data_IF_619670044033
#
_entry.id   IF_619670044033
#
_cell.length_a   1.000
_cell.length_b   1.000
_cell.length_c   1.000
_cell.angle_alpha   90.00
_cell.angle_beta   90.00
_cell.angle_gamma   90.00
#
_symmetry.space_group_name_H-M   'P 1'
#
loop_
_entity.id
_entity.type
_entity.pdbx_description
1 polymer ?
#
# COMPACT_ATOMS: atom_id res chain seq x y z
N UNK A 1 65.17 -10.50 60.27
CA UNK A 1 66.17 -11.57 58.43
C UNK A 1 65.48 -11.47 57.73
N UNK A 2 65.97 -10.36 56.39
CA UNK A 2 65.96 -9.87 55.22
C UNK A 2 64.25 -10.67 54.65
N UNK A 3 63.83 -9.46 54.06
CA UNK A 3 63.87 -9.32 52.42
C UNK A 3 62.41 -10.10 51.65
N UNK A 4 61.40 -9.51 51.43
CA UNK A 4 61.02 -9.26 50.37
C UNK A 4 60.54 -9.73 49.14
N UNK A 5 59.47 -10.04 48.74
CA UNK A 5 59.17 -10.33 47.16
C UNK A 5 57.71 -9.95 46.67
N UNK A 6 58.06 -8.95 45.95
CA UNK A 6 56.85 -8.44 44.90
C UNK A 6 56.14 -8.96 43.98
N UNK A 7 54.63 -9.17 44.60
CA UNK A 7 54.41 -9.97 42.87
C UNK A 7 53.77 -8.48 42.29
N UNK A 8 54.35 -8.73 41.38
CA UNK A 8 54.22 -7.58 39.98
C UNK A 8 52.79 -8.48 39.15
N UNK A 9 51.51 -7.23 39.02
CA UNK A 9 50.45 -7.50 38.30
C UNK A 9 50.71 -7.61 36.86
N UNK A 10 50.19 -8.87 36.48
CA UNK A 10 49.82 -8.59 35.33
C UNK A 10 48.19 -8.81 34.67
N UNK A 11 48.08 -7.27 34.29
CA UNK A 11 46.38 -7.73 33.88
C UNK A 11 46.33 -7.82 32.38
N UNK A 12 45.74 -8.68 31.67
CA UNK A 12 45.52 -9.07 30.27
C UNK A 12 44.34 -8.12 30.13
N UNK A 13 44.49 -7.11 29.17
CA UNK A 13 43.32 -6.27 28.63
C UNK A 13 42.47 -7.44 27.43
N UNK A 14 41.66 -7.82 27.53
CA UNK A 14 41.30 -8.34 25.90
C UNK A 14 40.10 -7.54 25.20
N UNK A 15 40.64 -6.39 24.93
CA UNK A 15 39.68 -5.80 23.70
C UNK A 15 39.07 -5.92 22.49
N UNK A 16 37.87 -6.66 23.28
CA UNK A 16 36.46 -7.29 22.64
C UNK A 16 36.13 -6.11 21.80
N UNK A 17 36.46 -6.54 20.44
CA UNK A 17 36.13 -5.25 19.12
C UNK A 17 34.69 -5.48 18.82
N UNK A 18 33.45 -5.01 19.52
CA UNK A 18 31.96 -4.86 19.12
C UNK A 18 31.99 -4.51 18.19
N UNK A 19 31.19 -5.32 17.25
CA UNK A 19 30.75 -4.77 15.68
C UNK A 19 29.72 -4.42 15.99
N UNK A 20 29.46 -3.11 16.35
CA UNK A 20 27.77 -2.68 16.23
C UNK A 20 27.12 -2.93 14.70
N UNK A 21 26.39 -4.10 14.65
CA UNK A 21 25.28 -4.12 13.59
C UNK A 21 24.18 -2.74 13.90
N UNK A 22 24.96 -1.84 13.75
CA UNK A 22 23.19 -0.75 13.63
C UNK A 22 22.36 -0.90 13.14
N UNK A 23 21.08 -1.74 13.68
CA UNK A 23 19.86 -1.79 12.78
C UNK A 23 19.71 -0.76 11.91
N UNK A 24 19.52 -0.92 10.72
CA UNK A 24 19.28 0.06 9.51
C UNK A 24 17.57 0.22 10.36
N UNK A 25 17.70 1.81 10.48
CA UNK A 25 16.20 2.49 10.94
C UNK A 25 15.03 1.67 9.59
N UNK A 26 14.41 1.14 10.15
CA UNK A 26 13.20 0.31 9.42
C UNK A 26 12.06 1.91 9.39
N UNK A 27 12.18 2.02 7.70
CA UNK A 27 11.16 2.85 7.42
C UNK A 27 10.02 2.43 8.25
N UNK A 28 9.67 4.10 8.89
CA UNK A 28 8.25 4.39 9.83
C UNK A 28 7.33 4.72 8.70
N UNK A 29 5.95 3.85 7.92
CA UNK A 29 5.42 3.95 6.67
C UNK A 29 4.18 4.95 7.42
N UNK A 30 3.40 5.98 6.93
CA UNK A 30 2.94 6.78 7.35
C UNK A 30 1.17 5.30 6.98
N UNK A 31 1.14 5.20 8.02
CA UNK A 31 -0.44 3.88 8.12
C UNK A 31 -1.13 4.62 8.52
N UNK A 32 -2.48 4.32 8.39
CA UNK A 32 -3.79 4.51 9.06
C UNK A 32 -4.68 3.08 9.21
N UNK A 33 -5.54 3.02 10.70
CA UNK A 33 -6.41 1.70 11.12
C UNK A 33 -7.29 2.27 10.87
N UNK A 34 -8.28 1.49 9.83
CA UNK A 34 -9.34 1.44 9.73
C UNK A 34 -10.23 0.41 10.31
N UNK A 35 -11.22 0.90 10.81
CA UNK A 35 -12.67 0.16 10.99
C UNK A 35 -12.04 -0.19 12.52
N UNK A 36 -12.17 -1.54 13.57
CA UNK A 36 -11.90 -2.07 14.25
C UNK A 36 -10.90 -2.78 14.38
N UNK A 37 -10.01 -1.84 13.86
CA UNK A 37 -8.49 -2.50 13.42
C UNK A 37 -8.11 -3.37 12.93
N UNK A 38 -8.59 -3.64 11.91
CA UNK A 38 -9.04 -5.36 11.55
C UNK A 38 -8.19 -4.40 9.82
N UNK A 39 -8.47 -3.19 9.13
CA UNK A 39 -7.66 -3.03 8.20
C UNK A 39 -6.47 -1.99 8.50
N UNK A 40 -5.40 -1.63 7.24
CA UNK A 40 -4.80 -0.94 7.88
C UNK A 40 -4.15 -0.36 5.89
N UNK A 41 -4.35 1.01 6.64
CA UNK A 41 -3.54 1.80 5.00
C UNK A 41 -2.20 1.90 5.18
N UNK A 42 -1.36 1.49 4.29
CA UNK A 42 0.01 2.06 4.06
C UNK A 42 -0.19 2.88 3.16
N UNK A 43 0.05 4.37 3.43
CA UNK A 43 0.12 5.59 2.20
C UNK A 43 1.59 5.76 2.35
N UNK A 44 2.47 5.25 2.68
CA UNK A 44 3.97 5.26 2.24
C UNK A 44 4.15 4.34 0.92
N UNK A 45 3.48 3.10 0.85
CA UNK A 45 3.45 2.04 -0.53
C UNK A 45 2.14 2.22 -1.02
N UNK A 46 0.96 3.02 -0.77
CA UNK A 46 -0.24 2.60 -1.23
C UNK A 46 -0.95 1.76 -1.28
N UNK A 47 -1.07 0.76 -0.07
CA UNK A 47 -1.89 -0.50 0.03
C UNK A 47 -2.85 -0.51 0.82
N UNK A 48 -3.85 -0.94 1.09
CA UNK A 48 -4.86 -1.30 1.42
C UNK A 48 -4.81 -2.75 1.85
N UNK A 49 -4.73 -3.48 3.41
CA UNK A 49 -4.32 -4.65 3.73
C UNK A 49 -5.46 -4.90 4.71
N UNK A 50 -6.59 -5.78 4.63
CA UNK A 50 -7.44 -6.05 5.83
C UNK A 50 -6.83 -7.59 6.45
N UNK A 51 -7.50 -7.82 7.30
CA UNK A 51 -7.11 -9.10 7.82
C UNK A 51 -8.45 -9.92 8.42
N UNK A 52 -8.71 -10.95 7.25
CA UNK A 52 -9.76 -11.70 7.32
C UNK A 52 -9.70 -13.11 8.38
N UNK A 53 -10.68 -13.53 9.31
CA UNK A 53 -10.05 -14.29 10.52
C UNK A 53 -11.61 -15.12 9.93
N UNK A 54 -10.77 -16.67 10.58
CA UNK A 54 -11.69 -17.87 10.32
C UNK A 54 -11.82 -19.12 11.34
N UNK A 55 -12.61 -19.49 12.13
CA UNK A 55 -12.27 -20.35 13.14
C UNK A 55 -12.94 -21.46 12.62
N UNK A 56 -12.06 -22.74 12.97
CA UNK A 56 -12.29 -24.15 13.08
C UNK A 56 -13.84 -24.45 13.22
N UNK A 57 -14.66 -25.40 12.63
CA UNK A 57 -15.99 -25.89 12.83
C UNK A 57 -15.71 -26.83 14.21
N UNK A 58 -16.77 -27.08 14.87
CA UNK A 58 -16.79 -27.62 15.90
C UNK A 58 -16.75 -29.66 15.91
N UNK A 59 -16.93 -30.01 14.12
CA UNK A 59 -17.09 -31.19 13.27
C UNK A 59 -16.18 -31.15 12.62
N UNK A 60 -15.80 -32.66 12.36
CA UNK A 60 -14.73 -32.83 11.04
C UNK A 60 -13.40 -33.38 11.45
N UNK A 61 -12.56 -33.58 10.77
CA UNK A 61 -11.64 -34.18 10.59
C UNK A 61 -10.35 -33.09 10.75
N UNK A 62 -8.97 -33.03 11.10
CA UNK A 62 -8.45 -32.29 11.50
C UNK A 62 -8.09 -31.46 10.02
N UNK A 63 -8.11 -32.19 9.03
CA UNK A 63 -7.78 -31.50 7.75
C UNK A 63 -8.96 -30.35 7.06
N UNK A 64 -10.05 -31.38 7.38
CA UNK A 64 -11.46 -31.08 7.11
C UNK A 64 -11.73 -29.06 7.96
N UNK A 65 -11.47 -29.34 9.23
CA UNK A 65 -11.57 -28.09 9.46
C UNK A 65 -10.66 -27.14 9.27
N UNK A 66 -9.33 -27.37 9.30
CA UNK A 66 -8.11 -26.62 8.44
C UNK A 66 -8.52 -25.61 7.14
N UNK A 67 -9.16 -26.62 6.44
CA UNK A 67 -9.64 -26.39 4.99
C UNK A 67 -10.74 -25.44 4.99
N UNK A 68 -11.68 -25.37 6.10
CA UNK A 68 -12.71 -24.80 6.41
C UNK A 68 -12.78 -23.72 7.28
N UNK A 69 -11.69 -23.20 8.01
CA UNK A 69 -11.11 -22.64 9.14
C UNK A 69 -10.51 -21.16 7.58
N UNK A 70 -9.59 -21.91 6.87
CA UNK A 70 -8.81 -21.03 5.15
C UNK A 70 -9.98 -20.69 4.55
N UNK A 71 -11.21 -20.97 4.52
CA UNK A 71 -12.24 -20.56 3.46
C UNK A 71 -12.66 -19.44 4.27
N UNK A 72 -13.57 -19.51 5.79
CA UNK A 72 -13.76 -18.67 6.24
C UNK A 72 -13.16 -17.82 6.60
N UNK A 73 -11.71 -17.95 6.45
CA UNK A 73 -11.22 -16.62 6.33
C UNK A 73 -10.77 -15.56 5.58
N UNK A 74 -10.45 -16.47 4.50
CA UNK A 74 -10.70 -15.82 3.16
C UNK A 74 -11.99 -15.33 2.47
N UNK A 75 -12.93 -15.52 3.19
CA UNK A 75 -14.19 -15.19 2.96
C UNK A 75 -14.66 -13.94 3.53
N UNK A 76 -13.96 -13.92 5.05
CA UNK A 76 -14.33 -12.83 5.84
C UNK A 76 -13.11 -11.57 5.32
N UNK A 77 -11.94 -11.91 4.87
CA UNK A 77 -10.83 -11.12 4.39
C UNK A 77 -11.77 -10.13 3.00
N UNK A 78 -12.22 -10.77 2.34
CA UNK A 78 -12.95 -10.09 1.02
C UNK A 78 -14.27 -8.72 2.04
N UNK A 79 -15.21 -9.37 2.94
CA UNK A 79 -16.16 -8.93 3.15
C UNK A 79 -15.63 -7.65 4.08
N UNK A 80 -15.10 -7.87 4.80
CA UNK A 80 -14.12 -6.55 5.09
C UNK A 80 -13.51 -5.69 4.28
N UNK A 81 -12.49 -6.15 3.10
CA UNK A 81 -12.16 -5.02 2.28
C UNK A 81 -13.37 -4.77 1.43
N UNK A 82 -14.51 -5.02 0.98
CA UNK A 82 -15.80 -4.44 0.46
C UNK A 82 -16.25 -3.30 1.41
N UNK A 83 -15.99 -3.50 2.66
CA UNK A 83 -16.55 -2.42 3.71
C UNK A 83 -15.43 -1.46 3.91
N UNK A 84 -14.98 -1.53 3.93
CA UNK A 84 -13.36 -0.75 4.29
C UNK A 84 -12.98 0.12 2.85
N UNK A 85 -12.72 -0.18 1.87
CA UNK A 85 -12.27 0.28 1.01
C UNK A 85 -13.55 1.48 0.75
N UNK A 86 -14.80 1.69 0.60
CA UNK A 86 -15.96 2.41 0.75
C UNK A 86 -15.52 4.41 2.24
N UNK A 87 -14.19 3.34 3.21
CA UNK A 87 -13.95 4.83 3.90
C UNK A 87 -12.49 5.16 3.35
N UNK A 88 -11.74 4.57 2.24
CA UNK A 88 -10.95 5.30 1.90
C UNK A 88 -10.92 6.53 1.60
N UNK A 89 -10.59 8.02 1.66
CA UNK A 89 -10.61 9.25 1.75
C UNK A 89 -9.91 9.45 -0.12
N UNK A 90 -10.20 9.83 -1.09
CA UNK A 90 -10.13 10.47 -1.94
C UNK A 90 -9.53 11.78 -1.95
N UNK A 91 -10.31 12.47 -1.11
CA UNK A 91 -10.03 14.08 -0.96
C UNK A 91 -10.26 14.76 0.45
N UNK A 92 -10.53 15.89 0.62
CA UNK A 92 -10.67 16.94 1.79
C UNK A 92 -12.31 16.94 1.79
N UNK A 93 -13.21 16.32 0.88
CA UNK A 93 -14.63 16.48 1.18
C UNK A 93 -15.18 15.25 0.82
N UNK A 94 -14.67 13.85 0.52
CA UNK A 94 -15.12 13.01 -0.05
C UNK A 94 -14.31 11.95 0.29
N UNK A 95 -14.84 10.99 0.14
CA UNK A 95 -14.39 9.15 0.25
C UNK A 95 -15.11 8.22 -0.66
N UNK A 96 -14.07 7.61 -1.23
CA UNK A 96 -14.94 6.44 -2.20
C UNK A 96 -16.16 5.81 -2.11
N UNK A 97 -16.77 5.62 -1.12
CA UNK A 97 -18.29 5.66 -0.34
C UNK A 97 -19.36 6.66 -1.69
N UNK A 98 -18.93 8.01 -2.17
CA UNK A 98 -19.14 8.90 -2.20
C UNK A 98 -19.63 8.48 -3.80
N UNK A 99 -18.58 8.05 -4.50
CA UNK A 99 -18.43 8.06 -5.64
C UNK A 99 -19.33 6.82 -6.38
N UNK A 100 -19.18 5.89 -5.51
CA UNK A 100 -19.56 4.48 -5.27
C UNK A 100 -21.25 4.46 -5.45
N UNK A 101 -21.92 5.37 -4.87
CA UNK A 101 -23.04 5.94 -4.63
C UNK A 101 -23.72 6.71 -5.98
N UNK A 102 -22.70 7.41 -6.40
CA UNK A 102 -22.91 8.15 -7.83
C UNK A 102 -22.94 7.63 -8.85
N UNK A 103 -22.41 6.72 -9.03
CA UNK A 103 -21.90 5.80 -10.40
C UNK A 103 -22.02 4.40 -10.24
N UNK A 104 -22.78 3.57 -10.75
CA UNK A 104 -22.87 2.30 -10.84
C UNK A 104 -21.99 1.33 -11.58
N UNK A 105 -21.33 2.71 -12.81
CA UNK A 105 -19.67 1.86 -13.05
C UNK A 105 -18.47 2.21 -12.13
N UNK A 106 -18.67 3.11 -11.81
CA UNK A 106 -17.88 3.32 -10.55
C UNK A 106 -17.88 1.95 -9.63
N UNK A 107 -19.01 1.71 -8.88
CA UNK A 107 -19.49 0.63 -7.82
C UNK A 107 -19.22 -0.80 -8.72
N UNK A 108 -19.31 -1.11 -10.26
CA UNK A 108 -18.97 -2.52 -11.02
C UNK A 108 -17.37 -2.52 -10.61
N UNK A 109 -16.89 -1.18 -10.96
CA UNK A 109 -14.96 -1.55 -11.09
C UNK A 109 -14.54 -1.36 -9.65
N UNK A 110 -15.08 -0.84 -8.66
CA UNK A 110 -14.88 -1.20 -7.35
C UNK A 110 -14.95 -2.49 -7.07
N UNK A 111 -16.24 -3.04 -7.56
CA UNK A 111 -16.78 -4.45 -6.98
C UNK A 111 -15.46 -5.40 -7.20
N UNK A 112 -15.34 -5.30 -8.65
CA UNK A 112 -14.37 -5.99 -9.53
C UNK A 112 -12.88 -5.88 -8.77
N UNK A 113 -12.60 -4.67 -8.74
CA UNK A 113 -11.18 -4.84 -8.19
C UNK A 113 -11.53 -5.77 -6.41
N UNK A 114 -11.91 -5.43 -5.80
CA UNK A 114 -12.40 -5.80 -4.60
C UNK A 114 -12.38 -7.74 -5.01
N UNK A 115 -12.95 -7.99 -5.32
CA UNK A 115 -13.01 -9.40 -5.91
C UNK A 115 -11.80 -10.01 -7.02
N UNK A 116 -11.19 -9.36 -7.31
CA UNK A 116 -9.71 -9.12 -7.98
C UNK A 116 -8.51 -9.47 -7.23
N UNK A 117 -8.99 -8.42 -5.70
CA UNK A 117 -7.87 -8.83 -4.73
C UNK A 117 -7.25 -9.92 -4.45
N UNK A 118 -5.98 -9.99 -3.88
CA UNK A 118 -4.94 -11.21 -3.90
C UNK A 118 -5.08 -11.25 -2.25
N UNK A 119 -5.92 -12.67 -2.21
CA UNK A 119 -5.68 -13.13 -0.88
C UNK A 119 -4.59 -13.89 -0.08
N UNK A 120 -3.18 -13.37 0.63
CA UNK A 120 -1.99 -13.93 1.12
C UNK A 120 -2.00 -15.57 1.97
N UNK A 121 -0.77 -15.25 2.27
CA UNK A 121 -0.57 -16.92 3.07
C UNK A 121 -1.22 -17.32 4.00
N UNK A 122 -2.25 -18.10 4.65
CA UNK A 122 -3.18 -18.32 5.83
C UNK A 122 -2.11 -18.36 6.74
N UNK A 123 -2.14 -17.61 8.02
CA UNK A 123 -1.73 -17.87 8.93
C UNK A 123 -2.40 -18.54 10.16
N UNK A 124 -1.89 -19.85 10.85
CA UNK A 124 -2.83 -20.72 11.38
C UNK A 124 -2.20 -20.16 13.14
N UNK A 125 -2.75 -19.81 13.52
CA UNK A 125 -2.87 -19.64 15.22
C UNK A 125 -2.97 -20.73 15.67
N UNK A 126 -3.03 -20.74 17.27
CA UNK A 126 -2.69 -21.53 18.69
C UNK A 126 -3.84 -22.13 18.60
N UNK A 127 -5.27 -21.56 19.24
CA UNK A 127 -6.61 -21.87 18.88
C UNK A 127 -7.50 -22.63 17.75
N UNK A 128 -6.13 -22.57 16.44
CA UNK A 128 -6.79 -22.88 15.42
C UNK A 128 -7.69 -21.97 14.59
N UNK A 129 -7.91 -20.79 15.07
CA UNK A 129 -7.88 -19.62 13.86
C UNK A 129 -6.87 -19.99 12.79
N UNK A 130 -7.06 -19.23 11.83
CA UNK A 130 -6.61 -19.03 10.64
C UNK A 130 -7.05 -17.17 10.37
N UNK A 131 -5.94 -16.82 9.78
CA UNK A 131 -5.78 -15.11 9.45
C UNK A 131 -5.54 -15.32 7.93
N UNK A 132 -6.01 -14.71 7.22
CA UNK A 132 -5.58 -14.25 5.81
C UNK A 132 -5.63 -12.83 5.35
N UNK A 133 -4.36 -12.14 4.74
CA UNK A 133 -4.39 -11.11 4.94
C UNK A 133 -4.55 -11.10 2.95
N UNK A 134 -5.80 -9.79 2.86
CA UNK A 134 -6.30 -9.40 1.97
C UNK A 134 -6.00 -8.20 1.17
N UNK A 135 -5.11 -8.07 0.39
CA UNK A 135 -4.34 -6.61 0.04
C UNK A 135 -4.96 -5.92 -1.58
N UNK A 136 -5.29 -4.88 -1.45
CA UNK A 136 -5.16 -4.03 -2.92
C UNK A 136 -4.18 -2.65 -3.18
N UNK A 137 -4.02 -2.71 -4.10
CA UNK A 137 -3.11 -1.47 -4.29
C UNK A 137 -4.05 -0.18 -4.46
N UNK A 138 -3.57 1.03 -4.05
CA UNK A 138 -4.19 2.42 -3.98
C UNK A 138 -3.98 2.90 -5.63
N UNK A 139 -2.88 2.84 -5.87
CA UNK A 139 -2.59 3.32 -7.14
C UNK A 139 -1.85 2.41 -7.93
N UNK A 140 -1.86 2.41 -9.29
CA UNK A 140 -1.44 1.26 -10.64
C UNK A 140 -2.56 1.17 -11.55
N UNK A 141 -2.64 0.70 -12.78
CA UNK A 141 -3.42 0.68 -13.15
C UNK A 141 -4.79 -0.53 -13.52
N UNK A 142 -4.47 -1.40 -12.07
CA UNK A 142 -4.94 -2.38 -11.28
C UNK A 142 -5.63 -2.10 -10.25
N UNK A 143 -6.22 -0.90 -9.75
CA UNK A 143 -5.74 -0.37 -8.26
C UNK A 143 -6.75 0.39 -7.94
N UNK A 144 -7.47 0.71 -6.64
CA UNK A 144 -8.57 1.47 -5.94
C UNK A 144 -8.48 3.45 -6.92
N UNK A 145 -7.61 3.55 -7.41
CA UNK A 145 -7.72 4.89 -8.14
C UNK A 145 -8.19 4.77 -9.37
N UNK A 146 -7.73 3.80 -10.61
CA UNK A 146 -7.97 3.58 -11.64
C UNK A 146 -9.36 3.02 -11.48
N UNK A 147 -10.26 2.54 -10.24
CA UNK A 147 -11.66 1.69 -10.04
C UNK A 147 -12.28 2.90 -10.02
N UNK A 148 -11.96 4.00 -9.15
CA UNK A 148 -13.02 5.06 -9.35
C UNK A 148 -13.00 6.25 -10.34
N UNK A 149 -12.14 5.78 -11.27
CA UNK A 149 -12.10 6.78 -12.82
C UNK A 149 -12.01 7.99 -12.31
N UNK A 150 -11.34 8.92 -11.99
CA UNK A 150 -11.46 9.88 -11.63
C UNK A 150 -11.08 11.12 -12.79
N UNK A 151 -10.87 10.56 -14.16
CA UNK A 151 -10.07 11.20 -15.87
C UNK A 151 -12.03 11.51 -15.74
N UNK A 152 -13.03 10.89 -15.24
CA UNK A 152 -14.49 11.33 -16.35
C UNK A 152 -14.97 12.23 -15.45
N UNK A 153 -14.69 12.95 -14.12
CA UNK A 153 -15.40 13.86 -13.17
C UNK A 153 -14.24 15.29 -12.77
N UNK A 154 -13.52 14.99 -12.93
CA UNK A 154 -12.66 16.12 -12.73
C UNK A 154 -12.83 17.61 -13.79
N UNK A 155 -13.45 16.92 -15.10
CA UNK A 155 -13.40 17.66 -16.01
C UNK A 155 -15.19 17.80 -15.67
N UNK A 156 -15.52 19.03 -15.83
CA UNK A 156 -16.57 19.85 -15.95
C UNK A 156 -17.85 19.47 -14.67
N UNK A 157 -18.30 20.52 -14.00
CA UNK A 157 -19.47 20.39 -13.33
C UNK A 157 -20.56 20.06 -14.50
N UNK A 158 -21.44 19.77 -13.77
CA UNK A 158 -22.62 19.53 -14.85
C UNK A 158 -23.43 20.88 -15.04
N UNK A 159 -23.40 21.74 -15.58
CA UNK A 159 -24.18 22.35 -15.96
C UNK A 159 -25.54 21.87 -16.32
N UNK A 160 -26.35 21.74 -14.97
CA UNK A 160 -28.19 21.62 -15.30
C UNK A 160 -28.71 22.56 -16.08
N UNK A 161 -28.73 22.43 -17.26
CA UNK A 161 -29.46 23.06 -18.28
C UNK A 161 -30.61 22.32 -19.69
N UNK A 162 -31.59 22.44 -19.03
CA UNK A 162 -32.56 22.10 -20.40
C UNK A 162 -33.17 20.68 -19.57
N UNK A 163 -34.32 20.55 -19.21
CA UNK A 163 -35.38 20.17 -19.41
C UNK A 163 -35.11 19.25 -21.12
N UNK A 164 -35.42 18.00 -21.35
CA UNK A 164 -36.43 17.28 -22.42
C UNK A 164 -37.43 16.33 -21.99
N UNK A 165 -38.24 15.62 -22.29
CA UNK A 165 -39.29 15.18 -21.98
C UNK A 165 -38.69 13.46 -22.17
N UNK A 166 -39.08 12.66 -21.05
CA UNK A 166 -39.20 11.34 -21.03
C UNK A 166 -40.00 10.70 -22.30
N UNK A 167 -39.18 9.59 -23.18
CA UNK A 167 -39.54 8.93 -23.71
C UNK A 167 -39.87 7.30 -22.95
N UNK A 168 -41.27 7.11 -22.72
CA UNK A 168 -41.13 5.57 -22.25
C UNK A 168 -40.75 4.43 -23.20
N UNK A 169 -40.43 3.33 -22.52
CA UNK A 169 -39.62 2.36 -22.94
C UNK A 169 -41.07 1.12 -23.75
N UNK A 170 -40.90 0.70 -24.66
CA UNK A 170 -41.44 -0.11 -25.51
C UNK A 170 -42.08 -1.77 -24.62
N UNK A 171 -43.02 -1.83 -24.35
CA UNK A 171 -43.77 -3.23 -23.82
C UNK A 171 -42.73 -4.62 -24.24
N UNK A 172 -42.73 -5.19 -23.18
CA UNK A 172 -42.53 -6.82 -23.44
C UNK A 172 -43.77 -7.87 -23.24
N UNK A 173 -44.05 -8.80 -24.39
CA UNK A 173 -45.02 -9.51 -24.17
C UNK A 173 -44.77 -10.40 -23.20
N UNK A 174 -45.51 -10.65 -22.32
CA UNK A 174 -44.90 -12.05 -21.73
C UNK A 174 -45.39 -13.37 -21.80
N UNK A 175 -45.31 -14.52 -21.29
CA UNK A 175 -45.35 -16.06 -22.47
C UNK A 175 -46.32 -16.33 -22.43
N UNK A 176 -46.64 -17.78 -23.30
CA UNK A 176 -47.59 -19.12 -23.58
C UNK A 176 -46.64 -20.20 -22.65
N UNK A 177 -47.55 -20.97 -21.83
CA UNK A 177 -47.08 -22.01 -21.49
C UNK A 177 -47.03 -23.37 -22.21
N UNK A 178 -45.41 -24.28 -21.57
CA UNK A 178 -46.02 -25.59 -22.46
C UNK A 178 -45.66 -26.73 -21.50
N UNK A 179 -46.03 -27.59 -20.89
CA UNK A 179 -46.77 -28.46 -19.96
C UNK A 179 -45.92 -29.74 -19.73
N UNK A 180 -44.94 -29.88 -18.35
CA UNK A 180 -44.75 -31.59 -18.57
C UNK A 180 -46.12 -32.39 -18.05
N UNK A 181 -45.61 -33.92 -17.99
CA UNK A 181 -46.08 -34.58 -17.24
C UNK A 181 -44.82 -35.75 -17.06
N UNK A 182 -44.03 -36.06 -16.64
CA UNK A 182 -43.79 -37.45 -15.44
C UNK A 182 -42.88 -38.31 -15.86
N UNK A 183 -42.19 -39.10 -15.24
CA UNK A 183 -41.24 -40.59 -15.78
C UNK A 183 -41.53 -41.93 -15.06
N UNK A 184 -41.31 -42.84 -14.90
CA UNK A 184 -40.07 -43.72 -15.00
C UNK A 184 -39.68 -45.16 -15.68
N UNK A 185 -38.81 -45.51 -15.33
CA UNK A 185 -38.39 -46.94 -14.94
C UNK A 185 -37.09 -47.40 -15.29
N UNK A 186 -36.07 -47.97 -14.04
CA UNK A 186 -35.02 -48.41 -14.10
C UNK A 186 -35.01 -49.96 -15.00
N UNK A 187 -33.76 -50.37 -15.39
CA UNK A 187 -32.69 -51.49 -14.49
C UNK A 187 -31.70 -51.44 -14.75
N UNK A 188 -30.41 -52.27 -14.06
CA UNK A 188 -29.11 -52.86 -14.10
C UNK A 188 -29.33 -54.50 -14.30
N UNK A 189 -29.09 -55.41 -14.89
CA UNK A 189 -27.06 -55.82 -14.00
C UNK A 189 -26.33 -56.24 -14.82
N UNK A 190 -25.44 -56.64 -13.91
CA UNK A 190 -24.07 -57.71 -13.81
C UNK A 190 -23.45 -58.45 -14.62
N UNK A 191 -21.73 -58.45 -14.38
CA UNK A 191 -20.66 -58.65 -14.72
C UNK A 191 -20.74 -60.62 -15.02
N UNK A 192 -20.25 -61.46 -15.19
CA UNK A 192 -18.31 -61.66 -14.37
C UNK A 192 -16.77 -62.06 -15.43
N UNK A 193 -15.96 -61.99 -14.57
CA UNK A 193 -14.98 -63.00 -14.45
C UNK A 193 -13.99 -63.71 -15.44
N UNK A 194 -12.78 -62.90 -15.41
CA UNK A 194 -11.17 -63.90 -15.09
C UNK A 194 -10.92 -64.71 -15.78
N UNK A 195 -9.24 -64.98 -15.87
CA UNK A 195 -7.90 -64.98 -14.81
C UNK A 195 -6.90 -65.18 -15.09
N UNK A 196 -5.75 -65.05 -14.63
CA UNK A 196 -4.32 -65.18 -14.58
C UNK A 196 -3.27 -64.11 -14.64
N UNK A 197 -1.98 -64.18 -14.12
CA UNK A 197 -1.18 -65.12 -13.02
C UNK A 197 -0.46 -64.38 -12.55
N UNK A 198 -0.19 -64.30 -11.19
CA UNK A 198 1.16 -64.29 -9.89
C UNK A 198 2.39 -64.81 -10.18
N UNK A 199 3.13 -65.22 -9.13
CA UNK A 199 4.06 -64.36 -8.16
C UNK A 199 5.41 -63.94 -8.22
N UNK A 200 5.81 -63.08 -7.50
CA UNK A 200 7.46 -62.86 -6.61
C UNK A 200 8.72 -63.74 -6.80
N UNK A 201 9.85 -63.60 -6.17
CA UNK A 201 10.45 -62.58 -4.97
C UNK A 201 11.15 -61.80 -5.13
N UNK A 202 11.93 -60.91 -4.13
CA UNK A 202 13.09 -59.91 -3.62
C UNK A 202 14.40 -60.58 -3.28
N UNK A 203 15.27 -60.19 -2.92
CA UNK A 203 15.93 -58.97 -1.88
C UNK A 203 17.40 -58.08 -1.61
N UNK A 204 17.15 -57.74 -1.12
CA UNK A 204 18.85 -56.85 -0.40
C UNK A 204 19.53 -55.98 -1.20
N UNK A 205 20.63 -55.06 -1.37
CA UNK A 205 20.95 -54.16 -0.10
C UNK A 205 22.03 -53.33 -0.86
N UNK A 206 21.71 -52.01 -0.79
CA UNK A 206 23.58 -51.29 -0.17
C UNK A 206 23.59 -49.74 -0.48
N UNK A 207 23.82 -49.05 0.22
CA UNK A 207 24.04 -47.84 0.42
C UNK A 207 25.94 -47.49 0.88
N UNK A 208 26.17 -46.36 0.67
CA UNK A 208 26.10 -45.37 -0.12
C UNK A 208 27.29 -44.42 -0.55
N UNK A 209 27.31 -43.45 -1.53
CA UNK A 209 28.76 -42.18 -1.47
C UNK A 209 28.26 -41.17 -1.95
N UNK A 210 28.69 -40.41 -0.97
CA UNK A 210 28.79 -38.89 -0.80
C UNK A 210 29.25 -38.25 -1.84
N UNK A 211 28.42 -36.67 -1.91
CA UNK A 211 29.38 -35.82 -2.34
C UNK A 211 28.68 -34.35 -2.13
N UNK A 212 29.70 -33.82 -0.96
CA UNK A 212 30.19 -32.75 -1.42
C UNK A 212 29.34 -31.13 -0.95
N UNK A 213 28.95 -30.18 -0.11
CA UNK A 213 28.80 -29.18 0.34
C UNK A 213 29.96 -28.33 -0.63
N UNK A 214 29.12 -27.01 -1.48
CA UNK A 214 30.36 -25.93 -1.68
C UNK A 214 29.26 -25.06 -1.40
N UNK A 215 29.75 -24.14 -0.81
CA UNK A 215 29.64 -22.53 -0.78
C UNK A 215 30.31 -21.73 -1.65
N UNK A 216 29.56 -20.36 -1.52
CA UNK A 216 29.93 -19.41 -2.60
C UNK A 216 31.23 -18.69 -2.04
N UNK A 217 32.21 -18.25 -2.84
CA UNK A 217 33.19 -17.38 -2.80
C UNK A 217 33.19 -15.99 -2.63
N UNK A 218 33.61 -15.14 -1.64
CA UNK A 218 33.96 -13.65 -1.44
C UNK A 218 34.03 -12.72 -2.45
N UNK A 219 33.56 -11.78 -2.94
CA UNK A 219 34.27 -10.49 -3.77
C UNK A 219 34.87 -9.80 -3.00
N UNK A 220 36.09 -8.93 -3.18
CA UNK A 220 37.12 -8.62 -2.60
C UNK A 220 36.40 -6.58 -1.91
N UNK A 221 37.04 -5.73 -1.27
CA UNK A 221 37.09 -4.77 -0.40
C UNK A 221 37.73 -3.88 -1.18
N UNK A 222 37.33 -2.90 -1.15
CA UNK A 222 38.28 -1.32 -1.56
C UNK A 222 37.63 -0.50 -1.38
N UNK A 223 38.62 0.86 -1.06
CA UNK A 223 38.99 1.05 0.05
C UNK A 223 38.71 2.46 0.87
N UNK A 224 38.10 2.18 2.68
CA UNK A 224 37.89 3.09 3.07
C UNK A 224 38.86 4.45 3.21
N UNK A 225 38.19 5.43 2.83
CA UNK A 225 38.60 7.04 2.82
C UNK A 225 38.03 7.71 4.08
N UNK A 226 38.97 7.85 4.80
CA UNK A 226 38.73 8.03 6.20
C UNK A 226 38.38 9.63 6.57
N UNK A 227 37.64 9.79 7.68
CA UNK A 227 36.81 10.72 8.34
C UNK A 227 37.28 11.94 8.44
N UNK A 228 36.45 12.89 8.27
CA UNK A 228 37.01 14.38 8.92
C UNK A 228 35.29 15.03 9.53
N UNK A 229 35.23 14.75 10.90
CA UNK A 229 34.25 15.35 11.58
C UNK A 229 34.25 17.00 11.39
N UNK A 230 33.27 17.55 11.50
CA UNK A 230 32.96 19.17 11.92
C UNK A 230 31.79 19.05 12.06
N UNK A 231 31.90 18.82 13.46
CA UNK A 231 30.12 19.21 14.19
C UNK A 231 29.99 20.92 13.77
N UNK A 232 28.44 20.63 13.64
CA UNK A 232 27.70 22.20 14.56
C UNK A 232 26.18 21.66 14.14
N UNK A 233 25.51 22.30 14.80
CA UNK A 233 24.26 22.27 15.47
C UNK A 233 23.29 23.01 14.07
N UNK A 234 22.59 22.68 13.10
CA UNK A 234 21.80 23.76 12.10
C UNK A 234 20.30 24.28 12.60
N UNK A 235 20.24 25.29 12.95
CA UNK A 235 18.88 25.42 13.82
C UNK A 235 18.03 25.43 12.05
N UNK A 236 16.75 25.35 12.07
CA UNK A 236 15.37 25.32 11.34
C UNK A 236 14.76 26.73 11.43
N UNK A 237 15.72 27.41 10.78
CA UNK A 237 14.49 28.53 9.56
C UNK A 237 14.93 29.58 9.08
N UNK A 238 14.26 29.93 8.18
CA UNK A 238 13.69 30.62 6.90
C UNK A 238 15.09 31.19 6.36
N UNK A 239 14.31 30.56 5.10
CA UNK A 239 15.47 31.38 3.58
C UNK A 239 16.64 30.85 3.48
N UNK A 240 16.79 29.67 2.53
CA UNK A 240 17.82 29.45 1.76
C UNK A 240 17.20 29.72 0.13
N UNK A 241 18.00 30.70 -0.19
CA UNK A 241 17.82 30.99 -1.63
C UNK A 241 18.00 29.90 -2.75
N UNK A 242 17.61 30.42 -3.86
CA UNK A 242 17.55 29.26 -4.86
C UNK A 242 18.93 28.95 -5.22
N UNK A 243 19.10 27.24 -4.72
CA UNK A 243 19.63 26.19 -5.17
C UNK A 243 20.46 26.99 -6.69
N UNK A 244 21.85 26.55 -7.39
CA UNK A 244 22.11 27.40 -8.59
C UNK A 244 21.98 26.34 -9.74
N UNK A 245 20.88 24.89 -9.05
CA UNK A 245 20.18 24.45 -10.13
C UNK A 245 18.88 24.09 -9.72
N UNK A 246 17.98 24.67 -10.16
CA UNK A 246 16.18 24.37 -10.06
C UNK A 246 16.08 23.80 -9.04
N UNK A 247 14.53 23.69 -8.92
CA UNK A 247 14.05 22.63 -8.09
C UNK A 247 12.93 21.53 -9.13
N UNK A 248 13.37 20.37 -8.26
CA UNK A 248 13.58 19.32 -8.90
C UNK A 248 11.77 18.55 -8.47
N UNK A 249 11.51 18.95 -7.43
CA UNK A 249 10.02 18.60 -7.10
C UNK A 249 10.28 19.19 -5.71
N UNK A 250 8.86 19.07 -4.61
CA UNK A 250 8.37 19.70 -3.26
C UNK A 250 8.26 18.93 -2.64
N UNK A 251 9.06 18.69 -0.90
CA UNK A 251 8.19 18.84 -0.05
C UNK A 251 7.91 19.09 1.23
N UNK A 252 6.06 19.53 1.33
CA UNK A 252 5.90 19.95 2.15
C UNK A 252 5.88 19.51 3.66
N UNK A 253 6.48 20.00 4.51
CA UNK A 253 6.33 19.53 6.54
C UNK A 253 5.17 19.96 6.65
N UNK A 254 4.02 18.86 7.21
CA UNK A 254 2.56 18.51 7.19
C UNK A 254 2.72 18.33 9.01
N UNK A 255 4.06 18.10 9.44
CA UNK A 255 4.33 17.82 10.80
C UNK A 255 4.00 18.13 12.23
N UNK A 256 3.45 19.71 11.81
CA UNK A 256 3.07 20.43 12.71
C UNK A 256 1.65 20.69 13.12
N UNK A 257 0.92 20.09 11.99
CA UNK A 257 -0.53 20.20 11.23
C UNK A 257 -1.35 18.35 11.64
N UNK A 258 -2.73 18.67 11.75
CA UNK A 258 -3.28 17.63 11.39
C UNK A 258 -4.07 17.14 10.89
N UNK A 259 -2.87 16.91 9.75
CA UNK A 259 -3.50 16.73 8.34
C UNK A 259 -3.91 15.10 8.37
N UNK A 260 -4.60 14.87 7.43
CA UNK A 260 -5.06 13.16 7.00
C UNK A 260 -4.82 12.91 5.60
N UNK A 261 -4.28 11.49 5.52
CA UNK A 261 -3.67 11.53 4.23
C UNK A 261 -5.20 10.83 3.22
N UNK A 262 -4.86 11.09 2.03
CA UNK A 262 -5.98 10.72 1.37
C UNK A 262 -5.35 10.61 -0.86
N UNK A 263 -6.14 10.27 -1.23
CA UNK A 263 -5.30 9.84 -2.74
C UNK A 263 -5.04 10.80 -3.46
N UNK A 264 -6.19 12.23 -3.26
CA UNK A 264 -6.13 12.95 -4.23
C UNK A 264 -5.85 14.34 -3.55
N UNK A 265 -5.44 14.43 -2.29
CA UNK A 265 -5.04 15.78 -1.63
C UNK A 265 -4.78 17.15 -2.37
N UNK A 266 -5.17 18.27 -2.30
CA UNK A 266 -4.75 19.50 -2.71
C UNK A 266 -3.46 20.48 -1.78
N UNK A 267 -3.03 21.40 -2.91
CA UNK A 267 -2.41 22.52 -2.03
C UNK A 267 -2.88 23.69 -2.49
N UNK A 268 -3.13 24.50 -1.40
CA UNK A 268 -3.56 26.11 -1.67
C UNK A 268 -3.12 27.16 -1.04
N UNK A 269 -2.65 28.18 -1.37
CA UNK A 269 -3.20 29.40 -0.86
C UNK A 269 -3.84 29.30 0.38
N UNK A 270 -3.81 31.12 0.98
CA UNK A 270 -4.63 31.21 2.10
C UNK A 270 -6.03 31.86 1.92
N UNK A 271 -6.01 32.49 0.87
CA UNK A 271 -7.18 33.28 -0.24
C UNK A 271 -7.93 31.75 -0.80
N UNK A 272 -7.50 30.43 -0.69
CA UNK A 272 -8.30 29.25 -1.13
C UNK A 272 -8.35 28.88 -2.39
N UNK A 273 -7.47 29.76 -3.44
CA UNK A 273 -6.46 29.23 -4.39
C UNK A 273 -6.16 28.10 -4.54
N UNK A 274 -5.86 27.11 -5.47
CA UNK A 274 -5.68 25.70 -5.97
C UNK A 274 -4.46 26.32 -6.43
N UNK A 275 -2.85 25.77 -6.12
CA UNK A 275 -1.24 25.52 -6.48
C UNK A 275 -1.35 24.19 -7.08
N UNK A 276 -2.35 23.89 -6.43
CA UNK A 276 -1.90 22.14 -7.32
C UNK A 276 -3.02 21.23 -7.45
N UNK A 277 -3.25 20.23 -8.83
CA UNK A 277 -4.18 19.53 -8.77
C UNK A 277 -5.27 20.30 -9.97
N UNK A 278 -5.52 21.56 -9.76
CA UNK A 278 -6.73 22.17 -10.61
C UNK A 278 -6.09 22.38 -11.93
N UNK A 279 -5.52 23.47 -12.09
CA UNK A 279 -5.35 23.71 -13.59
C UNK A 279 -4.16 23.48 -13.94
N UNK A 280 -3.63 22.40 -13.33
CA UNK A 280 -2.36 21.92 -13.86
C UNK A 280 -2.14 21.18 -15.16
N UNK A 281 -2.24 20.59 -16.35
CA UNK A 281 -2.24 19.79 -17.16
C UNK A 281 -1.50 18.20 -16.78
N UNK A 282 -1.58 17.76 -15.68
CA UNK A 282 -1.32 16.41 -15.18
C UNK A 282 -1.31 15.12 -15.98
N UNK A 283 -0.70 14.13 -16.48
CA UNK A 283 -0.77 13.23 -17.16
C UNK A 283 -1.85 12.08 -16.33
N UNK A 284 -2.84 11.76 -16.70
CA UNK A 284 -4.10 10.74 -15.94
C UNK A 284 -3.16 9.07 -15.75
N UNK A 285 -2.60 8.93 -16.71
CA UNK A 285 -1.86 7.58 -16.73
C UNK A 285 -0.61 7.59 -15.63
N UNK A 286 0.07 8.86 -15.35
CA UNK A 286 1.19 9.56 -14.31
C UNK A 286 0.33 8.71 -12.85
N UNK A 287 -0.59 10.02 -12.70
CA UNK A 287 -1.57 9.79 -11.46
C UNK A 287 -1.93 8.58 -11.43
N UNK A 288 -2.69 8.18 -12.39
CA UNK A 288 -2.92 6.11 -11.96
C UNK A 288 -1.57 5.60 -11.75
N UNK A 289 -0.64 5.60 -12.05
CA UNK A 289 0.99 4.63 -11.51
C UNK A 289 1.48 5.18 -10.35
N UNK A 290 1.33 6.31 -10.00
CA UNK A 290 2.61 6.87 -8.45
C UNK A 290 0.92 7.63 -7.80
N UNK A 291 0.43 8.10 -8.32
CA UNK A 291 -0.30 8.88 -7.59
C UNK A 291 0.09 10.30 -7.73
N UNK A 292 -0.79 11.32 -7.04
CA UNK A 292 -0.94 13.02 -7.26
C UNK A 292 0.22 12.87 -6.21
N UNK A 293 0.18 12.47 -4.79
CA UNK A 293 1.21 12.64 -3.87
C UNK A 293 1.51 12.12 -3.28
N UNK A 294 3.13 11.57 -2.75
CA UNK A 294 3.63 10.93 -1.84
C UNK A 294 3.81 11.12 -0.15
N UNK A 295 3.57 9.95 0.62
CA UNK A 295 3.69 10.04 1.94
C UNK A 295 5.03 9.62 2.50
N UNK A 296 5.80 10.52 3.78
CA UNK A 296 6.81 9.93 4.00
C UNK A 296 6.56 10.56 5.26
N UNK A 297 7.24 9.53 6.95
CA UNK A 297 7.16 10.31 8.02
C UNK A 297 8.62 11.10 8.44
N UNK A 298 9.48 10.82 7.09
CA UNK A 298 10.82 11.33 7.53
C UNK A 298 11.40 12.14 6.51
N UNK A 299 12.56 13.19 6.39
CA UNK A 299 12.35 14.17 5.98
C UNK A 299 13.68 13.12 4.68
N UNK A 300 14.80 12.19 5.63
CA UNK A 300 15.80 11.11 5.29
C UNK A 300 15.36 11.04 3.93
N UNK A 301 14.53 10.24 4.62
CA UNK A 301 13.54 9.43 3.26
C UNK A 301 12.60 9.87 2.32
N UNK A 302 12.04 10.94 2.59
CA UNK A 302 11.26 11.90 1.61
C UNK A 302 12.63 12.24 0.42
N UNK A 303 13.62 13.05 1.22
CA UNK A 303 14.81 13.30 0.20
C UNK A 303 15.50 12.37 -0.16
N UNK A 304 15.50 11.01 -0.07
CA UNK A 304 15.82 9.72 -0.70
C UNK A 304 15.21 9.67 -1.98
N UNK A 305 14.03 9.67 -1.71
CA UNK A 305 12.95 9.55 -2.55
C UNK A 305 13.32 10.19 -3.93
N UNK A 306 13.87 9.98 -4.59
CA UNK A 306 14.45 10.91 -6.15
C UNK A 306 13.62 10.56 -7.35
N UNK A 307 12.68 9.06 -7.00
CA UNK A 307 11.90 8.63 -8.38
C UNK A 307 10.51 9.55 -7.68
N UNK A 308 10.22 10.29 -6.91
CA UNK A 308 9.09 11.16 -6.30
C UNK A 308 9.33 12.32 -6.27
N UNK A 309 10.16 12.86 -5.72
CA UNK A 309 10.79 14.30 -5.91
C UNK A 309 12.04 15.16 -6.62
N UNK A 310 12.69 13.95 -7.08
CA UNK A 310 14.23 14.42 -7.87
C UNK A 310 14.74 14.47 -6.53
N UNK A 311 16.17 15.01 -7.08
CA UNK A 311 17.24 15.14 -6.71
C UNK A 311 17.53 16.42 -5.82
N UNK A 312 16.99 17.39 -5.91
CA UNK A 312 16.90 19.08 -5.42
C UNK A 312 15.20 19.41 -5.10
N UNK A 313 14.33 18.95 -3.78
CA UNK A 313 13.09 19.20 -3.75
C UNK A 313 13.33 20.84 -2.98
N UNK A 314 11.86 21.50 -3.29
CA UNK A 314 11.93 22.44 -2.13
C UNK A 314 11.03 22.08 -1.16
N UNK A 315 11.70 22.72 0.30
CA UNK A 315 10.92 22.30 1.28
C UNK A 315 10.27 23.26 1.87
N UNK A 316 9.12 23.05 2.04
CA UNK A 316 8.06 24.40 2.68
C UNK A 316 7.29 23.71 3.89
N UNK A 317 6.84 24.32 4.45
CA UNK A 317 6.01 24.70 5.78
C UNK A 317 4.67 24.76 5.02
N UNK A 318 3.98 23.33 5.68
CA UNK A 318 2.31 23.86 5.88
C UNK A 318 1.91 24.82 6.83
N UNK A 319 0.62 25.76 6.47
CA UNK A 319 0.29 26.48 7.80
C UNK A 319 -1.14 25.99 8.38
N UNK A 320 -1.81 25.47 7.38
CA UNK A 320 -2.99 24.66 8.17
C UNK A 320 -3.64 23.67 7.42
N UNK A 321 -4.74 23.05 7.87
CA UNK A 321 -5.16 21.77 6.65
C UNK A 321 -6.94 22.68 6.72
N UNK A 322 -6.95 22.26 4.96
CA UNK A 322 -8.38 22.00 4.99
C UNK A 322 -9.66 20.84 4.72
N UNK A 323 -11.10 21.38 4.47
CA UNK A 323 -11.98 20.55 3.98
C UNK A 323 -12.25 19.39 5.17
N UNK A 324 -13.52 18.65 5.45
CA UNK A 324 -13.78 17.82 6.33
C UNK A 324 -12.79 17.01 6.59
N UNK A 325 -12.44 16.48 6.00
CA UNK A 325 -11.38 15.47 5.73
C UNK A 325 -9.38 15.79 6.41
N UNK A 326 -9.20 16.62 6.08
CA UNK A 326 -8.05 17.41 6.58
C UNK A 326 -6.97 17.16 6.09
N UNK A 327 -7.47 16.67 4.63
CA UNK A 327 -6.64 16.31 3.64
C UNK A 327 -5.78 17.08 2.64
N UNK A 328 -6.10 18.50 2.71
CA UNK A 328 -5.92 19.41 2.21
C UNK A 328 -4.73 20.64 2.98
N UNK A 329 -3.99 20.83 2.04
CA UNK A 329 -2.85 21.75 2.61
C UNK A 329 -3.15 23.29 2.17
N UNK A 330 -2.72 23.93 3.39
CA UNK A 330 -3.12 25.45 3.14
C UNK A 330 -1.70 26.26 3.50
N UNK A 331 -0.86 26.23 2.11
CA UNK A 331 0.41 26.99 2.95
C UNK A 331 0.24 28.63 2.97
N UNK A 332 1.71 29.20 3.82
CA UNK A 332 1.80 30.49 3.59
C UNK A 332 1.58 31.28 3.01
N UNK A 333 1.42 32.81 2.28
CA UNK A 333 1.72 33.34 1.02
C UNK A 333 3.04 33.44 0.41
N UNK A 334 3.81 33.57 1.69
CA UNK A 334 5.44 33.45 1.28
C UNK A 334 5.86 32.36 0.56
N UNK A 335 5.36 31.04 1.23
CA UNK A 335 5.53 29.67 0.90
C UNK A 335 4.95 29.09 -0.52
N UNK A 336 3.75 29.65 -0.85
CA UNK A 336 2.48 29.92 -1.68
C UNK A 336 3.59 30.26 -3.30
N UNK A 337 4.25 31.17 -2.98
CA UNK A 337 5.15 32.25 -4.18
C UNK A 337 6.20 31.60 -4.04
N UNK A 338 6.75 31.24 -3.29
CA UNK A 338 8.14 30.27 -3.65
C UNK A 338 7.55 29.04 -4.13
N UNK A 339 6.79 28.79 -4.33
CA UNK A 339 6.41 27.04 -5.06
C UNK A 339 5.90 27.03 -6.37
N UNK A 340 4.97 28.16 -5.97
CA UNK A 340 4.84 29.09 -7.89
C UNK A 340 6.01 29.43 -8.61
N UNK A 341 6.60 30.48 -8.24
CA UNK A 341 7.84 30.36 -9.12
C UNK A 341 9.14 29.39 -8.79
N UNK A 342 9.27 28.41 -8.42
CA UNK A 342 9.90 27.57 -8.64
C UNK A 342 9.60 26.52 -9.45
N UNK A 343 8.04 26.22 -9.37
CA UNK A 343 7.44 25.67 -10.94
C UNK A 343 7.46 26.33 -11.90
N UNK A 344 7.19 27.39 -11.72
CA UNK A 344 6.95 28.26 -13.10
C UNK A 344 8.31 28.12 -14.34
N UNK A 345 9.41 27.52 -13.13
CA UNK A 345 10.61 27.64 -14.29
C UNK A 345 11.35 25.89 -14.26
N UNK A 346 10.65 25.28 -13.90
CA UNK A 346 10.60 23.16 -13.78
C UNK A 346 9.64 22.36 -14.31
N UNK A 347 8.25 23.05 -13.99
CA UNK A 347 6.93 22.17 -14.31
C UNK A 347 6.78 21.10 -13.27
N UNK A 348 7.68 20.70 -12.22
CA UNK A 348 8.15 19.50 -11.38
C UNK A 348 6.58 18.99 -10.83
N UNK A 349 5.42 20.08 -10.51
CA UNK A 349 4.03 19.53 -9.95
C UNK A 349 3.35 18.99 -11.25
N UNK A 350 3.51 19.44 -12.51
CA UNK A 350 2.87 18.71 -13.63
C UNK A 350 3.01 17.03 -13.89
N UNK A 351 4.26 16.85 -13.24
CA UNK A 351 4.88 15.28 -12.83
C UNK A 351 4.26 15.47 -11.85
N UNK A 352 4.19 15.35 -10.86
CA UNK A 352 3.66 14.87 -9.66
C UNK A 352 4.66 14.71 -8.59
N UNK A 353 5.81 15.48 -8.63
CA UNK A 353 6.97 15.65 -8.07
C UNK A 353 6.57 16.23 -6.48
N UNK A 354 5.49 15.61 -5.72
CA UNK A 354 5.01 15.94 -4.00
C UNK A 354 5.44 15.12 -3.41
N UNK A 355 5.59 15.60 -2.36
CA UNK A 355 5.55 14.30 -1.01
C UNK A 355 5.14 15.45 0.31
N UNK A 356 4.21 14.99 1.04
CA UNK A 356 3.71 15.29 2.41
C UNK A 356 4.59 14.89 3.21
N UNK A 357 5.09 15.46 4.15
CA UNK A 357 5.85 14.70 5.38
C UNK A 357 4.99 14.50 6.80
N UNK A 358 4.61 13.72 6.72
CA UNK A 358 3.54 13.44 7.85
C UNK A 358 3.89 13.11 9.38
N UNK A 359 3.56 13.40 10.48
CA UNK A 359 4.07 12.45 11.42
C UNK A 359 3.43 10.65 11.06
N UNK A 360 4.63 9.72 11.77
CA UNK A 360 3.74 8.35 11.25
C UNK A 360 2.99 7.89 12.31
#
# INVERSE_FOLDING_TARGET
MRISQRTIRGALALTLASLLWAPAALATPVTETLGDGRGTIDWTQGTLIVIGSGAPPDRGSPAQKRLLAKRAAVSDGYRQLAELVNGVRVNSETVVKDFVIESDTIKTQVNALVKGAHAGEPRYLSDGTVEVDVTIALHGPASLFAAVDFDHKIAKPLALTGTDPVAEPPAVPSPRPSAAPAPPSATAPKSPARPGATPTPNPRETAPAELTRAAPKPLPAAPQAVMAAVTAPVRPNAAANPSAGGYSGVIIDCREISIQPAMNPTIMDEGGHELYVGKLPIDPDQVINVGIVGYSANLDEATANTERIGSNPLILKAKRTSGQYKADVILSTADSTALVNANETQGFLAQSHVLFLMRP
#
